data_IF_948386557522
#
_entry.id   IF_948386557522
#
_cell.length_a   1.000
_cell.length_b   1.000
_cell.length_c   1.000
_cell.angle_alpha   90.00
_cell.angle_beta   90.00
_cell.angle_gamma   90.00
#
_symmetry.space_group_name_H-M   'P 1'
#
loop_
_entity.id
_entity.type
_entity.pdbx_description
1 polymer ?
#
# COMPACT_ATOMS: atom_id res chain seq x y z
N UNK A 1 40.69 7.81 -62.97
CA UNK A 1 40.44 7.09 -64.27
C UNK A 1 38.84 6.54 -64.53
N UNK A 2 38.13 6.91 -65.19
CA UNK A 2 36.96 6.48 -65.76
C UNK A 2 35.50 5.96 -65.58
N UNK A 3 34.67 5.41 -66.19
CA UNK A 3 34.00 6.71 -66.41
C UNK A 3 32.50 6.44 -66.40
N UNK A 4 31.00 7.29 -66.37
CA UNK A 4 30.04 7.42 -66.81
C UNK A 4 28.51 6.40 -65.95
N UNK A 5 27.07 6.67 -65.70
CA UNK A 5 26.55 7.92 -66.37
C UNK A 5 25.12 7.67 -65.99
N UNK A 6 23.77 8.99 -65.49
CA UNK A 6 22.64 8.47 -66.13
C UNK A 6 22.16 7.99 -64.65
N UNK A 7 20.87 8.13 -64.13
CA UNK A 7 20.13 9.39 -64.71
C UNK A 7 18.79 9.41 -63.76
N UNK A 8 18.06 10.27 -63.26
CA UNK A 8 16.80 10.46 -62.65
C UNK A 8 16.36 10.32 -61.29
N UNK A 9 15.29 10.11 -60.46
CA UNK A 9 14.29 12.17 -60.74
C UNK A 9 14.34 12.46 -59.64
N UNK A 10 14.29 13.93 -59.05
CA UNK A 10 13.99 14.14 -58.04
C UNK A 10 12.28 14.71 -57.88
N UNK A 11 11.69 14.43 -56.46
CA UNK A 11 10.39 14.58 -56.42
C UNK A 11 10.68 14.87 -54.55
N UNK A 12 10.31 16.40 -54.92
CA UNK A 12 10.08 17.44 -53.60
C UNK A 12 8.94 17.92 -53.72
N UNK A 13 8.50 17.62 -52.24
CA UNK A 13 7.03 18.29 -51.64
C UNK A 13 6.43 19.36 -52.06
N UNK A 14 5.58 19.24 -52.33
CA UNK A 14 4.45 20.39 -52.45
C UNK A 14 2.92 20.53 -50.38
N UNK A 15 3.27 21.63 -49.92
CA UNK A 15 2.23 21.60 -49.08
C UNK A 15 1.03 22.45 -49.35
N UNK A 16 0.02 22.09 -48.74
CA UNK A 16 -1.33 22.80 -48.80
C UNK A 16 -2.71 22.40 -47.74
N UNK A 17 -2.79 23.26 -47.00
CA UNK A 17 -3.62 23.35 -45.71
C UNK A 17 -4.99 23.91 -46.61
N UNK A 18 -6.19 23.39 -45.66
CA UNK A 18 -6.92 24.42 -45.54
C UNK A 18 -7.65 24.16 -43.83
N UNK A 19 -8.81 24.52 -43.59
CA UNK A 19 -9.01 26.31 -43.05
C UNK A 19 -9.77 25.91 -41.43
N UNK A 20 -9.52 27.48 -41.37
CA UNK A 20 -10.23 27.48 -39.68
C UNK A 20 -11.44 28.79 -40.03
N UNK A 21 -12.74 28.76 -39.76
CA UNK A 21 -13.26 29.33 -38.77
C UNK A 21 -13.51 29.45 -37.42
N UNK A 22 -13.22 30.57 -36.35
CA UNK A 22 -13.30 30.76 -34.96
C UNK A 22 -14.72 31.28 -34.44
N UNK A 23 -15.22 30.75 -33.94
CA UNK A 23 -16.48 31.75 -33.20
C UNK A 23 -16.46 30.98 -31.72
N UNK A 24 -16.78 32.11 -30.70
CA UNK A 24 -16.10 32.96 -29.59
C UNK A 24 -16.92 33.03 -28.48
N UNK A 25 -17.13 32.88 -27.17
CA UNK A 25 -17.12 32.99 -26.11
C UNK A 25 -18.49 32.39 -25.19
N UNK A 26 -18.77 32.02 -24.37
CA UNK A 26 -18.34 32.80 -22.72
C UNK A 26 -18.18 31.91 -21.82
N UNK A 27 -17.29 31.25 -20.88
CA UNK A 27 -17.51 31.94 -19.61
C UNK A 27 -18.19 31.88 -18.34
N UNK A 28 -18.27 30.73 -17.90
CA UNK A 28 -18.53 30.82 -16.77
C UNK A 28 -17.72 29.72 -15.34
N UNK A 29 -16.93 30.64 -14.32
CA UNK A 29 -16.12 29.69 -13.32
C UNK A 29 -16.89 30.17 -11.90
N UNK A 30 -17.47 29.18 -11.23
CA UNK A 30 -17.39 29.61 -9.84
C UNK A 30 -18.00 27.99 -8.72
N UNK A 31 -17.58 27.48 -7.82
CA UNK A 31 -16.64 27.94 -7.47
C UNK A 31 -16.15 26.48 -6.87
N UNK A 32 -14.67 26.70 -6.13
CA UNK A 32 -14.57 25.17 -5.82
C UNK A 32 -15.23 25.03 -4.52
N UNK A 33 -15.71 23.69 -4.09
CA UNK A 33 -16.20 23.27 -2.66
C UNK A 33 -15.01 22.92 -1.99
N UNK A 34 -14.66 23.91 -0.41
CA UNK A 34 -13.49 23.67 0.39
C UNK A 34 -13.84 22.24 0.97
N UNK A 35 -12.73 21.31 1.10
CA UNK A 35 -12.52 20.18 1.87
C UNK A 35 -13.25 20.85 3.37
N UNK A 36 -13.94 19.99 4.01
CA UNK A 36 -13.82 19.96 5.38
C UNK A 36 -12.98 19.06 6.52
N UNK A 37 -11.89 18.81 6.00
CA UNK A 37 -11.29 18.00 6.56
C UNK A 37 -11.57 18.51 8.03
N UNK A 38 -12.27 18.00 9.05
CA UNK A 38 -12.22 17.69 10.25
C UNK A 38 -10.92 16.91 10.65
N UNK A 39 -9.99 17.54 11.78
CA UNK A 39 -9.05 16.97 12.07
C UNK A 39 -8.99 15.08 12.30
N UNK A 40 -8.27 14.28 11.97
CA UNK A 40 -7.67 12.75 12.12
C UNK A 40 -6.27 13.03 12.38
N UNK A 41 -5.83 13.23 13.65
CA UNK A 41 -4.23 12.98 14.38
C UNK A 41 -3.60 11.96 13.64
N UNK A 42 -3.15 11.86 12.28
CA UNK A 42 -3.09 10.72 11.74
C UNK A 42 -1.28 10.37 12.20
N UNK A 43 -0.94 9.54 12.66
CA UNK A 43 0.70 9.63 12.94
C UNK A 43 1.26 9.46 11.32
N UNK A 44 2.93 9.87 10.91
CA UNK A 44 3.59 9.83 9.99
C UNK A 44 3.20 9.01 9.12
N UNK A 45 2.89 7.86 9.53
CA UNK A 45 3.41 6.37 8.59
C UNK A 45 1.95 6.32 8.16
N UNK A 46 0.79 6.55 8.27
CA UNK A 46 -0.33 6.88 7.75
C UNK A 46 -0.73 7.93 6.59
N UNK A 47 -0.05 8.76 6.79
CA UNK A 47 -0.19 9.89 5.40
C UNK A 47 1.39 9.81 4.24
N UNK A 48 2.24 8.97 4.87
CA UNK A 48 3.04 8.28 3.64
C UNK A 48 2.78 7.08 3.22
N UNK A 49 1.84 6.02 3.37
CA UNK A 49 1.51 5.29 3.19
C UNK A 49 0.39 5.44 2.30
N UNK A 50 -0.70 6.69 2.82
CA UNK A 50 -1.61 7.15 2.48
C UNK A 50 -0.96 7.66 0.68
N UNK A 51 -0.09 8.39 0.85
CA UNK A 51 0.44 9.04 -0.29
C UNK A 51 0.92 8.13 -1.51
N UNK A 52 1.49 6.82 -0.51
CA UNK A 52 1.94 5.75 -1.69
C UNK A 52 0.56 4.71 -1.96
N UNK A 53 -0.54 5.04 -1.32
CA UNK A 53 -1.40 4.05 -1.67
C UNK A 53 -2.61 4.35 -2.65
N UNK A 54 -2.48 6.06 -2.71
CA UNK A 54 -3.35 6.97 -3.64
C UNK A 54 -3.02 6.61 -5.48
N UNK A 55 -2.23 5.52 -5.94
CA UNK A 55 -2.06 4.64 -6.83
C UNK A 55 -2.00 3.46 -7.13
N UNK A 56 -2.89 2.85 -6.07
CA UNK A 56 -2.53 1.05 -6.10
C UNK A 56 -3.70 0.91 -5.06
N UNK A 57 -4.89 1.08 -5.15
CA UNK A 57 -6.29 -0.20 -4.17
C UNK A 57 -6.37 -1.45 -4.67
N UNK A 58 -5.63 -2.33 -3.17
CA UNK A 58 -6.07 -3.35 -2.89
C UNK A 58 -5.85 -3.32 -1.74
N UNK A 59 -6.42 -4.24 -0.54
CA UNK A 59 -6.14 -5.16 0.42
C UNK A 59 -4.72 -6.03 0.19
N UNK A 60 -4.66 -6.21 1.78
CA UNK A 60 -4.96 -7.23 2.19
C UNK A 60 -4.11 -7.55 3.91
N UNK A 61 -4.28 -8.18 4.66
CA UNK A 61 -3.89 -8.92 5.68
C UNK A 61 -3.93 -10.05 5.67
N UNK A 62 -3.23 -11.17 5.89
CA UNK A 62 -3.47 -13.09 6.91
C UNK A 62 -2.78 -13.13 8.17
N UNK A 63 -3.14 -14.18 8.44
CA UNK A 63 -2.19 -15.26 8.78
C UNK A 63 -2.87 -16.55 9.36
N UNK A 64 -2.41 -17.65 9.14
CA UNK A 64 -2.99 -18.78 10.06
C UNK A 64 -1.34 -18.93 11.15
N UNK A 65 -1.59 -20.24 12.13
CA UNK A 65 -1.25 -21.57 11.65
C UNK A 65 -2.09 -22.40 12.67
N UNK A 66 -2.16 -23.84 12.52
CA UNK A 66 -3.07 -24.47 12.69
C UNK A 66 -2.27 -26.07 13.74
N UNK A 67 -3.07 -26.63 14.34
CA UNK A 67 -2.67 -28.25 14.82
C UNK A 67 -4.00 -29.74 14.56
N UNK A 68 -3.45 -30.66 14.89
CA UNK A 68 -4.43 -31.30 14.12
C UNK A 68 -5.08 -32.68 15.27
N UNK A 69 -6.21 -33.04 15.16
CA UNK A 69 -6.58 -34.90 15.46
C UNK A 69 -7.43 -34.72 16.60
N UNK A 70 -8.66 -35.33 16.30
CA UNK A 70 -9.34 -36.52 17.02
C UNK A 70 -10.41 -36.79 17.89
N UNK A 71 -11.48 -37.17 18.16
CA UNK A 71 -12.69 -37.38 18.71
C UNK A 71 -12.80 -38.60 19.35
N UNK A 72 -13.36 -39.35 20.12
CA UNK A 72 -14.39 -39.06 21.76
C UNK A 72 -14.33 -40.33 22.38
N UNK A 73 -14.62 -40.59 23.59
CA UNK A 73 -16.13 -40.75 23.82
C UNK A 73 -16.81 -40.12 25.41
N UNK A 74 -17.90 -39.20 25.15
CA UNK A 74 -19.15 -39.50 26.07
C UNK A 74 -18.96 -40.72 26.90
N UNK A 75 -19.62 -40.95 27.94
CA UNK A 75 -21.01 -40.08 28.59
C UNK A 75 -21.06 -39.66 30.39
N UNK A 76 -22.24 -38.49 30.50
CA UNK A 76 -23.61 -38.60 31.21
C UNK A 76 -24.01 -37.37 31.77
N UNK A 77 -25.46 -37.72 31.60
CA UNK A 77 -26.31 -36.79 32.13
C UNK A 77 -26.41 -35.99 33.18
N UNK A 78 -27.21 -34.55 32.43
CA UNK A 78 -27.59 -34.10 34.01
C UNK A 78 -28.46 -33.05 33.41
N UNK A 79 -29.95 -33.12 33.69
CA UNK A 79 -30.90 -32.32 33.18
C UNK A 79 -30.89 -30.63 33.72
N UNK A 80 -31.41 -29.72 32.78
CA UNK A 80 -32.43 -28.88 33.58
C UNK A 80 -31.32 -27.49 34.15
N UNK A 81 -31.91 -26.57 33.85
CA UNK A 81 -31.32 -25.12 34.03
C UNK A 81 -31.15 -24.03 32.91
N UNK A 82 -32.95 -23.96 32.54
CA UNK A 82 -33.14 -22.72 31.85
C UNK A 82 -32.48 -21.39 31.55
N UNK A 83 -31.59 -21.17 30.35
CA UNK A 83 -30.61 -19.95 30.78
C UNK A 83 -30.55 -19.15 29.22
N UNK A 84 -31.37 -18.62 29.04
CA UNK A 84 -30.97 -17.76 28.07
C UNK A 84 -30.23 -17.69 27.35
N UNK A 85 -30.12 -18.04 25.59
CA UNK A 85 -29.16 -17.74 25.00
C UNK A 85 -28.86 -16.13 24.85
N UNK A 86 -27.85 -15.16 25.57
CA UNK A 86 -27.43 -14.17 25.52
C UNK A 86 -26.44 -14.36 24.31
N UNK A 87 -26.80 -14.85 22.82
CA UNK A 87 -25.68 -14.32 22.06
C UNK A 87 -26.54 -13.06 21.00
N UNK A 88 -26.29 -12.09 21.98
CA UNK A 88 -25.76 -10.99 20.79
C UNK A 88 -25.51 -9.45 21.95
N UNK A 89 -24.32 -9.12 21.56
CA UNK A 89 -24.09 -7.75 22.47
C UNK A 89 -25.21 -6.36 22.80
N UNK A 90 -26.42 -7.35 22.51
CA UNK A 90 -27.29 -6.21 22.42
C UNK A 90 -28.23 -5.76 23.92
N UNK A 91 -28.31 -4.71 24.62
CA UNK A 91 -28.58 -4.15 25.36
C UNK A 91 -29.84 -4.64 26.15
N UNK A 92 -30.54 -5.26 26.79
CA UNK A 92 -31.77 -6.06 26.85
C UNK A 92 -32.60 -4.47 27.22
N UNK A 93 -33.66 -4.64 26.77
CA UNK A 93 -35.07 -3.77 26.85
C UNK A 93 -35.08 -2.88 28.23
N UNK A 94 -35.14 -4.01 29.58
CA UNK A 94 -34.97 -3.24 30.92
C UNK A 94 -33.63 -2.82 31.10
N UNK A 95 -32.11 -3.05 30.28
CA UNK A 95 -31.00 -1.59 30.71
C UNK A 95 -31.48 -0.59 29.75
N UNK A 96 -32.18 -0.57 28.24
CA UNK A 96 -32.21 0.34 27.43
C UNK A 96 -33.06 1.34 28.29
N UNK A 97 -34.44 0.56 29.09
CA UNK A 97 -35.34 1.66 29.88
C UNK A 97 -34.99 2.64 30.80
N UNK A 98 -33.20 1.95 31.71
CA UNK A 98 -32.80 2.91 32.28
C UNK A 98 -31.93 3.85 32.04
N UNK A 99 -31.34 4.02 30.38
CA UNK A 99 -30.80 5.24 30.06
C UNK A 99 -31.23 6.27 29.60
N UNK A 100 -31.01 7.77 29.92
CA UNK A 100 -31.65 8.63 28.92
C UNK A 100 -32.16 9.01 27.82
N UNK A 101 -33.46 9.48 27.28
CA UNK A 101 -33.81 9.36 26.30
C UNK A 101 -33.01 9.86 25.00
N UNK A 102 -31.81 10.85 25.22
CA UNK A 102 -31.37 10.99 23.70
C UNK A 102 -29.60 9.83 23.75
N UNK A 103 -29.26 9.28 25.07
CA UNK A 103 -28.87 7.85 24.73
C UNK A 103 -29.08 6.19 24.27
N UNK A 104 -30.55 6.33 24.16
CA UNK A 104 -31.78 5.52 23.89
C UNK A 104 -31.38 5.27 22.39
N UNK A 105 -31.55 6.67 21.94
CA UNK A 105 -31.91 6.86 20.76
C UNK A 105 -30.51 6.33 19.90
N UNK A 106 -29.48 6.77 20.31
CA UNK A 106 -28.30 6.77 19.67
C UNK A 106 -27.89 5.10 19.77
N UNK A 107 -27.94 4.81 20.75
CA UNK A 107 -27.97 3.12 20.91
C UNK A 107 -28.93 2.43 20.17
N UNK A 108 -30.48 2.71 19.92
CA UNK A 108 -31.17 1.56 18.99
C UNK A 108 -30.57 2.26 17.64
N UNK A 109 -30.10 3.55 17.08
CA UNK A 109 -29.29 3.48 16.06
C UNK A 109 -28.68 2.82 15.61
N UNK A 110 -27.10 2.98 16.85
CA UNK A 110 -25.83 1.98 16.42
C UNK A 110 -26.18 0.18 16.27
N UNK A 111 -27.38 -0.09 17.43
CA UNK A 111 -27.65 -1.51 16.98
C UNK A 111 -28.16 -2.19 15.60
N UNK A 112 -29.21 -0.80 15.36
CA UNK A 112 -30.02 -1.01 13.60
C UNK A 112 -29.00 -0.88 12.41
N UNK A 113 -27.85 0.08 12.74
CA UNK A 113 -26.75 -0.14 11.65
C UNK A 113 -25.58 -1.21 11.94
N UNK A 114 -25.78 -1.59 12.96
CA UNK A 114 -24.79 -3.12 13.32
C UNK A 114 -25.43 -4.33 12.72
N UNK A 115 -26.86 -4.83 12.69
CA UNK A 115 -27.66 -5.36 12.57
C UNK A 115 -27.67 -5.60 10.85
N UNK A 116 -28.11 -3.97 10.12
CA UNK A 116 -27.63 -4.00 9.19
C UNK A 116 -26.53 -4.49 8.44
N UNK A 117 -25.10 -4.22 8.91
CA UNK A 117 -24.31 -4.41 8.66
C UNK A 117 -23.83 -6.16 8.64
N UNK A 118 -24.65 -6.61 9.57
CA UNK A 118 -24.10 -8.49 9.82
C UNK A 118 -25.09 -8.83 8.75
N UNK A 119 -26.20 -8.08 8.23
CA UNK A 119 -27.13 -9.09 7.41
C UNK A 119 -26.13 -9.31 6.41
N UNK A 120 -25.83 -7.71 5.64
CA UNK A 120 -25.25 -7.75 5.02
C UNK A 120 -23.57 -8.34 4.72
N UNK A 121 -23.19 -8.34 5.93
CA UNK A 121 -21.79 -9.62 5.70
C UNK A 121 -22.43 -10.71 5.24
N UNK A 122 -23.35 -11.17 6.48
CA UNK A 122 -24.44 -12.49 6.20
C UNK A 122 -24.32 -13.13 4.93
N UNK A 123 -24.41 -12.21 3.92
CA UNK A 123 -25.08 -12.40 2.52
C UNK A 123 -24.39 -12.45 1.82
N UNK A 124 -22.90 -11.39 1.97
CA UNK A 124 -21.24 -11.56 1.01
C UNK A 124 -20.50 -12.32 1.76
N UNK A 125 -20.19 -12.93 2.90
CA UNK A 125 -19.66 -14.32 3.33
C UNK A 125 -19.53 -15.13 2.31
N UNK A 126 -20.59 -16.02 2.43
CA UNK A 126 -20.56 -16.94 1.23
C UNK A 126 -20.21 -17.02 -0.49
N UNK A 127 -20.70 -15.60 -0.52
CA UNK A 127 -19.85 -15.16 -2.27
C UNK A 127 -18.38 -14.56 -1.92
N UNK A 128 -17.82 -14.23 -1.17
CA UNK A 128 -16.33 -14.41 -0.51
C UNK A 128 -15.87 -15.57 -0.79
N UNK A 129 -16.31 -16.24 0.00
CA UNK A 129 -15.36 -17.71 0.24
C UNK A 129 -15.73 -18.59 -1.13
N UNK A 130 -16.86 -18.66 -1.90
CA UNK A 130 -16.98 -18.73 -3.25
C UNK A 130 -15.97 -18.15 -4.14
N UNK A 131 -16.03 -16.68 -4.10
CA UNK A 131 -14.97 -15.97 -5.34
C UNK A 131 -13.50 -16.83 -4.97
N UNK A 132 -13.11 -16.54 -3.44
CA UNK A 132 -11.39 -17.17 -3.18
C UNK A 132 -11.45 -18.59 -3.84
N UNK A 133 -12.63 -19.54 -3.57
CA UNK A 133 -12.41 -20.94 -3.86
C UNK A 133 -11.83 -20.81 -5.76
N UNK A 134 -12.60 -19.78 -6.34
CA UNK A 134 -12.49 -19.86 -7.95
C UNK A 134 -11.28 -18.69 -8.03
N UNK A 135 -11.14 -17.87 -7.12
CA UNK A 135 -9.05 -16.83 -7.29
C UNK A 135 -8.08 -18.36 -7.20
N UNK A 136 -8.34 -19.08 -6.22
CA UNK A 136 -7.51 -20.35 -5.86
C UNK A 136 -7.32 -21.19 -6.88
N UNK A 137 -8.23 -21.66 -7.75
CA UNK A 137 -8.17 -22.49 -8.87
C UNK A 137 -7.64 -22.42 -9.98
N UNK A 138 -7.72 -20.55 -9.83
CA UNK A 138 -7.30 -19.91 -10.91
C UNK A 138 -5.80 -19.69 -11.14
N UNK A 139 -5.57 -19.66 -9.67
CA UNK A 139 -4.25 -19.02 -9.92
C UNK A 139 -3.48 -20.10 -9.59
N UNK A 140 -3.62 -21.49 -9.15
CA UNK A 140 -3.23 -22.80 -8.87
C UNK A 140 -2.87 -23.44 -10.28
N UNK A 141 -4.46 -23.34 -11.14
CA UNK A 141 -3.87 -23.90 -12.40
C UNK A 141 -3.20 -22.79 -13.58
N UNK A 142 -2.49 -21.83 -12.99
CA UNK A 142 -2.02 -20.64 -13.67
C UNK A 142 -2.75 -20.09 -14.30
N UNK A 143 -3.74 -20.14 -14.60
CA UNK A 143 -4.80 -19.01 -15.64
C UNK A 143 -4.48 -17.62 -15.37
N UNK A 144 -4.55 -16.54 -16.33
CA UNK A 144 -4.54 -15.24 -16.08
C UNK A 144 -5.78 -14.83 -16.38
N UNK A 145 -6.57 -13.60 -16.14
CA UNK A 145 -7.60 -13.20 -15.95
C UNK A 145 -8.35 -12.89 -17.39
N UNK A 146 -7.37 -13.00 -18.29
CA UNK A 146 -7.43 -12.97 -19.94
C UNK A 146 -8.05 -14.61 -20.73
N UNK A 147 -7.17 -15.36 -19.98
CA UNK A 147 -7.97 -16.71 -20.09
C UNK A 147 -9.07 -17.50 -19.46
N UNK A 148 -9.49 -16.87 -18.33
CA UNK A 148 -10.68 -17.37 -18.00
C UNK A 148 -11.69 -16.90 -18.64
N UNK A 149 -11.40 -14.97 -18.70
CA UNK A 149 -12.39 -14.67 -19.64
C UNK A 149 -13.02 -14.97 -20.83
N UNK A 150 -11.44 -15.54 -21.80
CA UNK A 150 -11.17 -15.83 -22.79
C UNK A 150 -12.39 -17.73 -22.58
N UNK A 151 -11.85 -18.37 -21.67
CA UNK A 151 -12.92 -19.55 -21.82
C UNK A 151 -14.16 -19.87 -21.40
N UNK A 152 -14.48 -18.39 -20.29
CA UNK A 152 -16.09 -18.12 -20.43
C UNK A 152 -16.64 -17.72 -21.56
N UNK A 153 -15.89 -16.87 -22.04
CA UNK A 153 -16.89 -16.58 -23.12
C UNK A 153 -16.47 -17.35 -24.10
N UNK A 154 -16.15 -18.55 -24.69
CA UNK A 154 -15.85 -19.70 -25.42
C UNK A 154 -17.31 -20.43 -24.73
N UNK A 155 -17.14 -20.76 -23.69
CA UNK A 155 -17.90 -21.72 -22.99
C UNK A 155 -19.62 -20.82 -23.06
N UNK A 156 -19.70 -19.61 -22.74
CA UNK A 156 -21.24 -18.95 -23.11
C UNK A 156 -21.37 -19.14 -24.82
N UNK A 157 -20.33 -18.53 -25.71
CA UNK A 157 -20.97 -18.90 -27.48
C UNK A 157 -20.85 -19.95 -27.61
N UNK A 158 -20.64 -20.90 -26.70
CA UNK A 158 -20.39 -22.83 -27.41
C UNK A 158 -22.23 -23.15 -27.11
N UNK A 159 -23.21 -22.31 -25.81
CA UNK A 159 -24.51 -22.11 -25.80
C UNK A 159 -25.16 -21.42 -26.81
N UNK A 160 -24.60 -20.35 -27.20
CA UNK A 160 -25.19 -19.18 -27.66
C UNK A 160 -25.40 -18.96 -29.01
N UNK A 161 -24.11 -19.22 -29.36
CA UNK A 161 -23.66 -18.77 -30.97
C UNK A 161 -22.57 -19.65 -31.22
N UNK A 162 -22.52 -21.28 -31.79
CA UNK A 162 -21.60 -22.27 -32.43
C UNK A 162 -20.61 -22.28 -32.76
N UNK A 163 -20.54 -21.28 -33.91
CA UNK A 163 -19.74 -20.48 -34.81
C UNK A 163 -19.29 -19.61 -34.74
N UNK A 164 -19.34 -18.55 -34.00
CA UNK A 164 -17.89 -18.25 -32.79
C UNK A 164 -17.17 -18.94 -31.81
N UNK A 165 -17.99 -19.61 -31.04
CA UNK A 165 -17.16 -20.56 -30.50
C UNK A 165 -16.36 -21.38 -31.13
N UNK A 166 -16.39 -21.96 -32.49
CA UNK A 166 -15.66 -22.53 -33.08
C UNK A 166 -14.60 -21.51 -33.70
N UNK A 167 -15.05 -20.44 -34.50
CA UNK A 167 -13.48 -19.57 -34.61
C UNK A 167 -12.77 -19.40 -33.53
N UNK A 168 -13.01 -19.37 -32.44
CA UNK A 168 -12.74 -18.51 -31.48
C UNK A 168 -11.52 -19.93 -30.99
N UNK A 169 -11.87 -21.43 -30.87
CA UNK A 169 -11.39 -22.70 -30.97
C UNK A 169 -10.62 -23.39 -31.63
N UNK A 170 -10.84 -22.77 -33.36
CA UNK A 170 -9.73 -23.00 -34.27
C UNK A 170 -8.18 -23.24 -33.92
N UNK A 171 -7.82 -21.38 -33.64
CA UNK A 171 -6.49 -21.35 -33.24
C UNK A 171 -5.90 -22.19 -32.44
N UNK A 172 -6.58 -22.55 -30.95
CA UNK A 172 -6.32 -22.96 -29.91
C UNK A 172 -6.16 -24.63 -30.12
N UNK A 173 -7.34 -25.16 -31.04
CA UNK A 173 -7.00 -26.46 -31.33
C UNK A 173 -5.51 -26.76 -32.27
N UNK A 174 -5.32 -25.76 -33.70
CA UNK A 174 -4.22 -25.70 -34.29
C UNK A 174 -2.98 -25.76 -33.64
N UNK A 175 -3.06 -25.04 -32.56
CA UNK A 175 -1.87 -24.88 -31.36
C UNK A 175 -1.89 -26.47 -30.83
N UNK A 176 -3.06 -27.21 -30.60
CA UNK A 176 -2.75 -28.17 -29.86
C UNK A 176 -2.81 -29.58 -30.48
N UNK A 177 -2.99 -29.60 -31.85
CA UNK A 177 -2.51 -30.26 -32.49
C UNK A 177 -0.87 -30.07 -33.15
N UNK A 178 -0.33 -28.98 -33.56
CA UNK A 178 1.26 -28.75 -33.08
C UNK A 178 1.80 -29.56 -32.17
N UNK A 179 1.34 -29.70 -30.88
CA UNK A 179 2.28 -29.64 -29.43
C UNK A 179 1.75 -31.58 -29.56
N UNK A 180 0.83 -32.08 -29.65
CA UNK A 180 0.57 -33.24 -29.56
C UNK A 180 0.77 -34.04 -30.55
N UNK A 181 1.56 -33.77 -32.18
CA UNK A 181 1.96 -34.16 -33.12
C UNK A 181 0.87 -34.86 -33.93
N UNK A 182 -0.21 -34.32 -34.18
CA UNK A 182 -1.37 -34.65 -34.72
C UNK A 182 -1.16 -34.01 -36.29
N UNK A 183 -0.68 -32.68 -35.99
CA UNK A 183 -0.01 -31.89 -37.37
C UNK A 183 1.33 -31.72 -37.43
N UNK A 184 1.97 -32.34 -38.23
CA UNK A 184 3.64 -32.48 -38.15
C UNK A 184 4.02 -30.94 -38.69
N UNK A 185 4.90 -30.26 -37.71
CA UNK A 185 5.79 -29.07 -38.28
C UNK A 185 6.68 -28.85 -39.59
N UNK A 186 6.07 -28.19 -40.34
CA UNK A 186 6.55 -27.87 -42.18
C UNK A 186 7.76 -28.73 -42.00
N UNK A 187 9.27 -28.56 -41.06
CA UNK A 187 10.03 -29.27 -41.32
C UNK A 187 10.22 -30.80 -41.43
N UNK A 188 9.56 -31.27 -40.61
CA UNK A 188 9.54 -32.65 -40.65
C UNK A 188 8.28 -32.85 -41.59
N UNK A 189 7.17 -32.55 -41.94
CA UNK A 189 6.66 -32.54 -43.32
C UNK A 189 8.00 -32.57 -44.16
N UNK A 190 8.48 -32.09 -44.64
CA UNK A 190 9.30 -32.16 -45.75
C UNK A 190 10.70 -33.39 -45.41
N UNK A 191 11.07 -33.53 -44.52
CA UNK A 191 11.79 -34.67 -44.42
C UNK A 191 10.81 -35.99 -44.56
N UNK A 192 9.94 -36.57 -44.01
CA UNK A 192 9.21 -36.88 -44.34
C UNK A 192 8.72 -37.00 -46.23
N UNK A 193 8.01 -36.05 -46.57
CA UNK A 193 8.06 -35.69 -48.17
C UNK A 193 9.55 -36.19 -48.70
N UNK A 194 10.69 -36.11 -48.35
CA UNK A 194 12.31 -36.48 -48.74
C UNK A 194 12.33 -37.95 -48.41
N UNK A 195 11.64 -38.26 -47.70
CA UNK A 195 11.75 -40.01 -46.83
C UNK A 195 13.41 -40.45 -45.66
N UNK A 196 13.81 -38.87 -45.53
CA UNK A 196 14.82 -38.93 -44.82
C UNK A 196 14.40 -39.67 -43.59
N UNK A 197 13.14 -39.54 -43.32
CA UNK A 197 12.32 -39.69 -41.64
C UNK A 197 11.19 -40.72 -41.77
N UNK A 198 10.44 -41.41 -41.26
CA UNK A 198 9.09 -42.15 -41.40
C UNK A 198 8.13 -41.13 -40.92
N UNK A 199 6.50 -41.40 -41.26
CA UNK A 199 6.27 -40.65 -40.74
C UNK A 199 5.79 -40.74 -39.17
N UNK A 200 5.85 -42.52 -39.10
CA UNK A 200 5.70 -42.58 -37.60
C UNK A 200 6.84 -42.03 -36.21
N UNK A 201 8.12 -41.60 -37.07
CA UNK A 201 9.00 -41.30 -36.06
C UNK A 201 9.67 -39.61 -36.08
N UNK A 202 8.51 -39.10 -37.09
CA UNK A 202 8.09 -37.27 -37.40
C UNK A 202 6.99 -36.80 -36.28
N UNK A 203 6.02 -37.97 -36.38
CA UNK A 203 5.35 -37.65 -34.79
C UNK A 203 5.37 -37.70 -33.71
N UNK A 204 6.33 -38.88 -33.44
CA UNK A 204 7.07 -38.93 -32.42
C UNK A 204 7.99 -37.52 -31.91
N UNK A 205 8.64 -37.32 -32.91
CA UNK A 205 9.50 -36.17 -32.49
C UNK A 205 8.95 -35.11 -32.20
N UNK A 206 7.23 -34.28 -33.27
CA UNK A 206 6.89 -33.45 -33.06
C UNK A 206 6.28 -33.46 -31.81
N UNK A 207 6.13 -34.51 -30.87
CA UNK A 207 5.32 -34.87 -29.62
C UNK A 207 6.35 -34.35 -28.67
N UNK A 208 7.71 -34.91 -29.11
CA UNK A 208 8.70 -34.47 -27.96
C UNK A 208 9.44 -33.35 -28.18
N UNK A 209 9.46 -32.64 -29.57
CA UNK A 209 9.49 -30.74 -29.33
C UNK A 209 8.39 -30.35 -28.64
N UNK A 210 7.04 -30.88 -28.87
CA UNK A 210 5.96 -29.65 -28.16
C UNK A 210 6.00 -30.08 -26.69
N UNK A 211 6.23 -31.18 -26.18
CA UNK A 211 5.73 -31.46 -24.84
C UNK A 211 7.33 -30.43 -24.33
N UNK A 212 8.25 -30.67 -25.04
CA UNK A 212 9.52 -29.84 -24.33
C UNK A 212 9.31 -28.24 -24.78
N UNK A 213 8.76 -27.80 -25.43
CA UNK A 213 8.29 -26.24 -25.68
C UNK A 213 7.67 -25.52 -24.31
N UNK A 214 6.31 -26.36 -24.44
CA UNK A 214 5.54 -26.61 -22.80
C UNK A 214 5.92 -26.32 -22.01
N UNK A 215 6.96 -27.57 -21.73
CA UNK A 215 7.65 -26.93 -19.91
C UNK A 215 8.35 -26.10 -20.16
N UNK A 216 9.38 -25.64 -21.34
CA UNK A 216 10.12 -23.86 -21.20
C UNK A 216 9.00 -23.41 -21.16
N UNK A 217 8.14 -23.23 -21.30
CA UNK A 217 7.14 -22.39 -21.45
C UNK A 217 6.33 -22.20 -20.16
N UNK A 218 5.99 -23.30 -19.21
CA UNK A 218 5.96 -23.37 -18.15
C UNK A 218 7.25 -23.11 -16.87
N UNK A 219 8.27 -23.38 -17.24
CA UNK A 219 9.47 -22.82 -16.05
C UNK A 219 9.95 -21.34 -16.19
N UNK A 220 9.81 -20.47 -17.96
CA UNK A 220 10.12 -18.99 -18.23
C UNK A 220 8.70 -18.37 -16.96
N UNK A 221 7.50 -19.03 -17.34
CA UNK A 221 6.22 -18.36 -16.36
C UNK A 221 6.66 -18.58 -14.97
N UNK A 222 7.31 -19.51 -14.67
CA UNK A 222 7.51 -19.60 -13.36
C UNK A 222 8.71 -18.39 -12.64
N UNK A 223 9.86 -18.35 -13.76
CA UNK A 223 10.82 -17.71 -12.82
C UNK A 223 10.27 -16.44 -13.00
N UNK A 224 9.41 -15.91 -13.94
CA UNK A 224 9.34 -14.64 -13.82
C UNK A 224 7.90 -14.05 -13.06
N UNK A 225 7.46 -14.72 -12.78
CA UNK A 225 6.20 -14.81 -11.57
C UNK A 225 7.31 -14.85 -9.88
N UNK A 226 8.46 -15.53 -9.94
CA UNK A 226 8.97 -15.48 -8.54
C UNK A 226 9.70 -14.50 -8.66
N UNK A 227 10.78 -14.04 -9.74
CA UNK A 227 10.97 -12.37 -9.53
C UNK A 227 10.29 -11.44 -8.98
N UNK A 228 9.13 -11.52 -9.63
CA UNK A 228 8.15 -10.27 -9.65
C UNK A 228 7.74 -10.54 -8.34
N UNK A 229 7.33 -11.63 -7.86
CA UNK A 229 7.29 -11.73 -6.47
C UNK A 229 8.79 -11.50 -4.74
N UNK A 230 9.85 -11.67 -5.64
CA UNK A 230 10.78 -11.62 -4.66
C UNK A 230 11.19 -9.61 -4.71
N UNK A 231 11.08 -9.39 -5.92
CA UNK A 231 10.87 -7.84 -5.88
C UNK A 231 9.83 -7.35 -5.35
N UNK A 232 8.35 -7.38 -5.26
CA UNK A 232 7.61 -7.18 -4.49
C UNK A 232 8.17 -7.15 -2.44
N UNK A 233 8.41 -8.20 -2.51
CA UNK A 233 8.75 -8.72 -0.65
C UNK A 233 9.86 -7.48 -0.75
N UNK A 234 10.78 -7.74 -1.65
CA UNK A 234 12.07 -6.57 -0.77
C UNK A 234 11.65 -5.35 -1.09
N UNK A 235 10.60 -4.54 -1.44
CA UNK A 235 10.23 -2.79 -1.25
C UNK A 235 9.14 -3.26 0.10
N UNK A 236 8.14 -4.35 -0.27
CA UNK A 236 7.65 -4.16 0.77
C UNK A 236 8.68 -3.99 2.55
N UNK A 237 9.74 -5.26 2.74
CA UNK A 237 10.59 -5.11 3.49
C UNK A 237 10.63 -3.88 3.58
N UNK A 238 11.87 -2.84 2.59
CA UNK A 238 12.65 -1.70 3.12
C UNK A 238 11.34 -0.98 2.80
N UNK A 239 10.02 -0.62 3.46
CA UNK A 239 9.40 0.38 3.62
C UNK A 239 8.70 0.08 4.87
N UNK A 240 8.77 -1.17 5.10
CA UNK A 240 8.35 -1.52 6.76
C UNK A 240 9.88 -1.26 7.39
N UNK A 241 11.26 -1.25 6.83
CA UNK A 241 11.94 -1.48 7.47
C UNK A 241 12.47 0.23 8.28
N UNK A 242 11.68 1.40 6.77
CA UNK A 242 12.66 2.57 6.89
C UNK A 242 11.27 3.20 7.82
N UNK A 243 10.14 2.82 7.69
CA UNK A 243 8.44 3.00 8.57
C UNK A 243 9.23 3.38 9.96
N UNK A 244 9.53 1.75 10.47
CA UNK A 244 10.03 1.32 12.20
C UNK A 244 11.28 2.39 12.30
N UNK A 245 11.97 2.29 11.50
CA UNK A 245 13.15 3.37 11.80
C UNK A 245 12.86 4.58 12.07
N UNK A 246 12.18 5.66 11.14
CA UNK A 246 12.19 6.80 11.34
C UNK A 246 10.93 6.73 12.73
N UNK A 247 9.90 5.74 12.77
CA UNK A 247 9.19 5.62 13.86
C UNK A 247 9.53 5.60 15.37
N UNK A 248 11.03 4.89 15.51
CA UNK A 248 11.60 5.04 16.41
C UNK A 248 12.33 5.99 16.54
N UNK A 249 13.15 6.51 15.68
CA UNK A 249 13.93 8.01 15.80
C UNK A 249 13.00 9.02 16.40
N UNK A 250 11.63 9.07 16.00
CA UNK A 250 10.21 10.25 16.59
C UNK A 250 10.65 10.09 17.75
N UNK A 251 9.59 8.62 18.25
CA UNK A 251 9.73 8.48 19.76
C UNK A 251 10.72 8.35 20.72
N UNK A 252 11.81 8.51 20.47
CA UNK A 252 13.11 8.79 21.16
C UNK A 252 13.42 10.20 21.12
N UNK A 253 13.39 11.02 19.71
CA UNK A 253 13.31 12.45 19.71
C UNK A 253 11.79 12.85 20.51
N UNK A 254 10.97 12.77 20.55
CA UNK A 254 9.64 13.23 21.10
C UNK A 254 9.50 12.79 22.62
N UNK A 255 10.45 12.03 23.36
CA UNK A 255 10.44 12.19 24.60
C UNK A 255 11.75 12.97 25.43
N UNK A 256 12.70 13.36 24.44
CA UNK A 256 13.29 14.26 24.83
C UNK A 256 13.04 16.11 24.38
N UNK A 257 12.82 15.52 23.52
CA UNK A 257 11.96 17.63 22.98
C UNK A 257 10.80 18.26 23.65
N UNK A 258 10.48 18.32 24.69
CA UNK A 258 9.14 19.01 25.22
C UNK A 258 8.39 19.85 24.29
N UNK A 259 8.94 20.42 23.18
CA UNK A 259 8.11 21.19 22.09
C UNK A 259 7.94 20.12 20.79
N UNK A 260 7.64 18.45 20.95
CA UNK A 260 7.79 17.76 19.70
C UNK A 260 6.78 17.54 19.14
N UNK A 261 5.66 17.89 19.75
CA UNK A 261 4.16 18.00 19.65
C UNK A 261 3.99 19.33 18.05
N UNK A 262 4.47 20.24 18.87
CA UNK A 262 4.70 21.63 17.52
C UNK A 262 5.39 21.66 16.36
N UNK A 263 6.39 20.72 16.81
CA UNK A 263 7.58 20.73 15.38
C UNK A 263 6.94 20.13 14.66
N UNK A 264 6.58 18.59 15.35
CA UNK A 264 6.58 17.22 13.93
C UNK A 264 5.85 17.40 12.89
N UNK A 265 4.83 18.47 12.66
CA UNK A 265 4.34 18.67 11.44
C UNK A 265 5.03 19.93 10.57
N UNK A 266 5.98 20.14 10.81
CA UNK A 266 6.80 21.17 10.34
C UNK A 266 8.20 20.08 9.61
N UNK A 267 8.61 18.98 11.14
CA UNK A 267 9.40 18.28 10.28
C UNK A 267 8.71 17.30 9.00
N UNK A 268 7.56 17.23 9.52
CA UNK A 268 7.02 16.01 8.37
C UNK A 268 6.90 16.46 6.92
N UNK A 269 6.63 18.18 6.93
CA UNK A 269 6.26 18.52 5.54
C UNK A 269 7.89 18.44 5.09
N UNK A 270 8.85 18.99 5.77
CA UNK A 270 10.06 19.32 4.88
C UNK A 270 10.51 17.55 5.02
N UNK A 271 10.78 16.48 5.16
CA UNK A 271 11.13 15.01 4.87
C UNK A 271 10.35 14.54 4.06
N UNK A 272 8.86 14.69 3.74
CA UNK A 272 7.94 14.89 2.82
C UNK A 272 8.52 15.57 1.11
N UNK A 273 8.60 16.78 1.59
CA UNK A 273 9.76 17.51 0.56
C UNK A 273 10.79 17.24 -0.21
N UNK A 274 11.58 16.59 0.76
CA UNK A 274 12.70 16.53 0.39
C UNK A 274 12.85 14.95 -0.47
N UNK A 275 12.26 14.11 0.09
CA UNK A 275 11.49 12.74 -1.14
C UNK A 275 11.20 12.99 -2.13
N UNK A 276 9.95 14.46 -2.21
CA UNK A 276 9.26 14.16 -3.44
C UNK A 276 10.75 14.94 -4.11
N UNK A 277 11.32 16.08 -3.53
CA UNK A 277 12.54 16.96 -4.75
C UNK A 277 13.39 15.60 -5.02
N UNK A 278 13.78 14.50 -4.50
CA UNK A 278 14.64 13.66 -4.97
C UNK A 278 13.72 13.17 -6.11
N UNK A 279 12.88 12.11 -5.86
CA UNK A 279 11.73 11.17 -6.50
C UNK A 279 11.53 12.63 -8.16
N UNK A 280 11.66 13.43 -7.75
CA UNK A 280 11.46 14.34 -9.18
C UNK A 280 12.83 14.20 -9.78
N UNK A 281 14.00 14.03 -9.54
CA UNK A 281 14.87 13.82 -10.14
C UNK A 281 15.44 12.02 -10.44
N UNK A 282 14.74 11.63 -9.77
CA UNK A 282 14.73 9.74 -9.89
C UNK A 282 13.38 8.98 -9.64
N UNK A 283 12.19 8.87 -10.24
CA UNK A 283 10.66 8.06 -10.27
C UNK A 283 11.50 6.87 -9.48
N UNK A 284 12.40 6.53 -9.75
CA UNK A 284 12.52 5.03 -8.49
C UNK A 284 13.13 5.67 -6.95
N UNK A 285 13.36 6.21 -7.04
CA UNK A 285 14.28 6.92 -5.34
C UNK A 285 13.27 6.73 -4.36
N UNK A 286 13.95 5.51 -3.61
CA UNK A 286 13.19 5.12 -1.87
C UNK A 286 14.09 5.85 -0.83
N UNK A 287 14.10 6.40 0.04
CA UNK A 287 15.66 6.27 0.90
C UNK A 287 15.64 4.72 1.59
N UNK A 288 16.99 4.87 1.89
CA UNK A 288 17.76 3.62 2.82
C UNK A 288 17.21 4.08 4.13
N UNK A 289 17.22 3.29 4.87
CA UNK A 289 17.00 3.38 6.82
C UNK A 289 17.75 4.29 7.04
N UNK A 290 19.36 4.46 7.04
CA UNK A 290 20.03 5.63 6.95
C UNK A 290 19.66 6.97 6.90
N UNK A 291 19.47 7.24 5.50
CA UNK A 291 19.12 8.14 4.73
C UNK A 291 17.91 8.59 4.84
N UNK A 292 16.68 7.69 5.69
CA UNK A 292 15.44 8.00 5.80
C UNK A 292 15.91 9.15 7.33
N UNK A 293 16.47 8.69 8.47
CA UNK A 293 16.60 8.88 9.55
C UNK A 293 17.84 10.42 9.51
N UNK A 294 18.82 10.43 8.45
CA UNK A 294 19.11 11.19 8.38
C UNK A 294 18.71 12.92 7.72
N UNK A 295 17.57 12.15 7.18
CA UNK A 295 16.74 13.36 5.84
C UNK A 295 16.12 13.55 7.60
N UNK A 296 15.48 12.99 8.04
CA UNK A 296 14.82 13.45 9.24
C UNK A 296 15.28 14.52 10.14
N UNK A 297 16.82 13.69 10.67
CA UNK A 297 17.72 14.63 11.62
C UNK A 297 18.07 16.03 10.67
N UNK A 298 18.40 16.33 9.36
CA UNK A 298 18.09 17.60 9.17
C UNK A 298 16.99 18.10 8.88
N UNK A 299 16.15 17.96 8.66
CA UNK A 299 14.85 18.55 9.11
C UNK A 299 14.26 19.30 10.67
N UNK A 300 14.52 18.10 11.40
CA UNK A 300 14.65 18.34 12.80
C UNK A 300 15.40 19.88 12.78
N UNK A 301 16.86 19.74 12.12
CA UNK A 301 17.75 20.98 12.76
C UNK A 301 17.35 22.44 11.72
N UNK A 302 16.58 21.74 10.66
CA UNK A 302 16.03 23.11 9.93
C UNK A 302 15.03 24.32 10.77
N UNK A 303 13.78 23.02 11.48
CA UNK A 303 13.12 23.60 12.13
C UNK A 303 13.33 24.26 13.53
N UNK A 304 14.90 23.71 13.93
CA UNK A 304 15.80 24.20 15.27
C UNK A 304 15.76 25.80 14.60
N UNK A 305 16.53 25.94 13.54
CA UNK A 305 17.04 26.88 13.35
C UNK A 305 16.33 27.63 12.54
N UNK A 306 14.99 27.63 12.24
CA UNK A 306 13.83 28.70 12.03
C UNK A 306 12.92 29.05 13.11
N UNK A 307 12.73 27.87 14.36
CA UNK A 307 12.24 28.63 15.55
C UNK A 307 13.60 29.63 16.37
N UNK A 308 14.77 29.08 16.59
CA UNK A 308 15.55 30.18 17.27
C UNK A 308 15.79 31.19 16.37
N UNK A 309 15.23 31.62 14.95
CA UNK A 309 15.55 33.02 14.38
C UNK A 309 13.81 33.80 14.90
N UNK A 310 13.12 32.86 14.92
CA UNK A 310 11.89 33.67 15.47
C UNK A 310 11.61 34.06 17.05
N UNK A 311 12.65 33.59 17.78
CA UNK A 311 12.66 33.95 18.73
C UNK A 311 12.94 35.51 19.72
N UNK A 312 12.02 36.12 20.09
CA UNK A 312 12.43 37.48 20.48
C UNK A 312 13.64 37.69 21.10
N UNK A 313 14.87 38.17 20.80
CA UNK A 313 15.72 38.46 21.99
C UNK A 313 15.33 38.68 22.92
N UNK A 314 16.12 37.90 23.99
CA UNK A 314 16.05 38.21 25.53
C UNK A 314 16.61 39.48 26.11
N UNK A 315 15.44 40.05 26.00
CA UNK A 315 15.18 41.58 26.92
C UNK A 315 16.26 41.43 28.30
N UNK A 316 17.19 42.01 28.02
CA UNK A 316 17.79 42.40 29.20
C UNK A 316 16.36 42.76 30.65
N UNK A 317 16.23 41.98 31.52
CA UNK A 317 15.60 42.33 32.54
C UNK A 317 16.41 43.19 33.48
N UNK A 318 16.16 44.46 33.18
CA UNK A 318 16.89 45.71 34.20
C UNK A 318 16.85 45.64 35.68
N UNK A 319 17.67 44.89 36.42
CA UNK A 319 17.74 44.31 37.46
C UNK A 319 17.99 45.56 38.31
N UNK A 320 17.23 46.83 37.85
CA UNK A 320 17.42 47.74 38.78
C UNK A 320 16.29 48.21 40.08
N UNK A 321 16.55 47.48 41.12
CA UNK A 321 15.94 47.30 42.07
C UNK A 321 15.23 49.33 42.58
N UNK A 322 13.89 49.39 42.40
CA UNK A 322 13.00 50.09 42.47
C UNK A 322 13.65 51.02 43.53
N UNK A 323 14.39 51.66 43.63
CA UNK A 323 15.07 52.58 44.89
C UNK A 323 13.94 53.59 45.06
N UNK A 324 13.53 52.89 46.21
CA UNK A 324 12.54 53.49 47.50
C UNK A 324 12.12 52.34 48.11
N UNK A 325 12.83 51.36 49.12
CA UNK A 325 12.14 50.35 50.19
C UNK A 325 13.53 50.53 50.70
N UNK A 326 14.19 51.14 51.99
CA UNK A 326 14.90 50.57 53.26
C UNK A 326 15.69 49.07 53.15
N UNK A 327 16.79 49.62 52.77
CA UNK A 327 18.04 48.96 53.09
C UNK A 327 17.78 48.17 54.25
N UNK A 328 18.48 46.70 54.52
CA UNK A 328 18.87 45.11 54.91
C UNK A 328 19.97 45.31 54.50
N UNK A 329 21.32 45.06 54.70
CA UNK A 329 22.32 44.87 54.74
C UNK A 329 22.23 43.00 55.32
N UNK A 330 22.60 42.07 54.20
CA UNK A 330 23.14 40.71 54.28
C UNK A 330 22.77 39.74 53.96
N UNK A 331 22.74 40.19 52.65
CA UNK A 331 22.54 38.88 51.72
C UNK A 331 23.93 37.94 51.45
N UNK A 332 24.26 37.50 52.13
CA UNK A 332 25.75 36.44 52.42
C UNK A 332 25.17 35.04 51.12
N UNK A 333 26.42 35.28 49.78
CA UNK A 333 26.09 34.23 49.03
C UNK A 333 25.98 33.01 49.43
N UNK A 334 24.83 32.08 48.27
CA UNK A 334 24.68 31.04 48.43
C UNK A 334 25.75 30.01 48.95
N UNK A 335 26.16 29.15 49.64
CA UNK A 335 26.89 28.24 49.62
C UNK A 335 26.79 27.41 48.39
N UNK A 336 28.25 27.09 48.27
CA UNK A 336 28.03 26.16 47.02
C UNK A 336 28.57 25.11 47.33
N UNK A 337 28.80 24.08 48.58
CA UNK A 337 29.17 22.86 49.17
C UNK A 337 28.46 23.03 50.22
N UNK A 338 28.58 21.86 50.32
CA UNK A 338 27.20 21.02 51.70
C UNK A 338 28.09 21.66 53.07
N UNK A 339 29.31 21.93 53.17
CA UNK A 339 30.22 22.03 53.91
C UNK A 339 30.47 23.48 54.67
N UNK A 340 30.30 24.40 53.65
CA UNK A 340 30.32 25.50 53.49
C UNK A 340 29.28 26.32 54.29
N UNK A 341 27.53 25.19 53.82
CA UNK A 341 26.46 25.50 54.17
C UNK A 341 26.43 25.36 56.03
N UNK A 342 27.21 24.42 56.03
CA UNK A 342 27.07 24.21 57.77
C UNK A 342 28.00 24.75 58.52
N UNK A 343 29.14 25.45 58.14
CA UNK A 343 29.98 26.67 58.83
C UNK A 343 28.85 27.85 58.68
N UNK A 344 28.44 28.43 57.65
CA UNK A 344 27.44 29.47 57.35
C UNK A 344 26.02 29.31 58.60
N UNK A 345 25.61 28.53 58.66
CA UNK A 345 24.76 28.30 60.01
C UNK A 345 25.16 27.87 61.34
N UNK A 346 26.46 27.45 61.45
CA UNK A 346 27.06 27.48 62.51
C UNK A 346 27.45 29.28 63.27
N UNK A 347 27.89 29.91 62.67
CA UNK A 347 28.70 31.39 62.43
C UNK A 347 26.91 32.04 62.59
N UNK A 348 25.53 31.85 62.21
CA UNK A 348 24.38 32.39 62.37
C UNK A 348 23.94 32.02 63.73
N UNK A 349 24.24 30.88 64.48
CA UNK A 349 23.80 30.04 65.70
C UNK A 349 24.80 31.01 66.69
N UNK A 350 25.81 31.16 66.48
CA UNK A 350 27.16 31.35 67.26
C UNK A 350 26.48 33.22 67.79
N UNK A 351 26.07 34.22 67.39
CA UNK A 351 25.57 35.35 67.23
C UNK A 351 24.55 35.86 67.45
#
# INVERSE_FOLDING_TARGET
MDPKSSADNEIETEIEKPDTPVEAAQTDAEPAESSNAEGEKGDLLTRVKDALNKTKEKSPTSDEPGSSSEEPPAPAAKKEGEGEEGKSGDLTEEELARLKPKTRERIETLTREVRERDTKLADLTPKAEKFEQIQRFVDDAGLSKDDVNTGFDVMRNLKTDPFKAYEQLRPIMDQLESIVGVRLPDELQAEVSQGRITEAHARELARSRGQATVTRQQLDRTTQVQEANQRRQAIETQVNDVASAVTAWENSTGKNDPDWKLKQPRITELVELEVMRRQAKDPTYFPSKEEAIAISKDALKKVEADLKALRPARRSVSTTPSADAGSTRNAAAAPKNMLEAAKLGLQRAAG
#
